data_IF_902245482622
#
_entry.id   IF_902245482622
#
_cell.length_a   1.000
_cell.length_b   1.000
_cell.length_c   1.000
_cell.angle_alpha   90.00
_cell.angle_beta   90.00
_cell.angle_gamma   90.00
#
_symmetry.space_group_name_H-M   'P 1'
#
loop_
_entity.id
_entity.type
_entity.pdbx_description
1 polymer ?
#
# COMPACT_ATOMS: atom_id res chain seq x y z
N UNK A 1 11.01 -22.85 -16.41
CA UNK A 1 10.72 -21.73 -15.01
C UNK A 1 11.14 -20.17 -15.71
N UNK A 2 10.11 -19.62 -15.70
CA UNK A 2 9.97 -17.99 -15.94
C UNK A 2 9.61 -17.33 -14.65
N UNK A 3 10.89 -16.74 -14.63
CA UNK A 3 11.04 -15.55 -13.63
C UNK A 3 10.06 -14.38 -13.96
N UNK A 4 8.76 -14.33 -13.67
CA UNK A 4 8.49 -13.04 -14.02
C UNK A 4 8.43 -11.85 -13.50
N UNK A 5 9.07 -10.74 -13.29
CA UNK A 5 10.13 -10.07 -12.51
C UNK A 5 9.12 -8.85 -13.29
N UNK A 6 8.22 -8.76 -13.82
CA UNK A 6 7.53 -7.50 -14.15
C UNK A 6 6.46 -6.52 -12.39
N UNK A 7 6.51 -7.36 -11.93
CA UNK A 7 5.60 -6.69 -10.56
C UNK A 7 6.11 -5.52 -9.93
N UNK A 8 7.87 -5.47 -9.90
CA UNK A 8 8.68 -5.48 -8.93
C UNK A 8 8.79 -3.72 -9.51
N UNK A 9 8.63 -3.27 -10.73
CA UNK A 9 9.71 -1.97 -11.28
C UNK A 9 8.91 -0.56 -10.98
N UNK A 10 7.79 -1.03 -10.79
CA UNK A 10 6.97 0.43 -10.36
C UNK A 10 6.50 0.82 -8.96
N UNK A 11 5.49 0.07 -8.65
CA UNK A 11 5.17 0.57 -7.17
C UNK A 11 6.21 0.61 -6.28
N UNK A 12 7.45 -0.84 -5.90
CA UNK A 12 9.08 -0.38 -4.68
C UNK A 12 9.62 0.43 -5.41
N UNK A 13 9.96 0.77 -6.53
CA UNK A 13 10.85 1.81 -7.52
C UNK A 13 11.49 2.79 -7.13
N UNK A 14 10.43 3.35 -6.75
CA UNK A 14 10.49 5.22 -6.97
C UNK A 14 10.66 5.68 -5.36
N UNK A 15 11.60 6.35 -5.00
CA UNK A 15 12.35 7.21 -4.26
C UNK A 15 12.72 6.81 -3.16
N UNK A 16 13.69 6.71 -2.71
CA UNK A 16 14.27 6.40 -1.12
C UNK A 16 13.44 7.18 -0.18
N UNK A 17 12.54 6.59 0.33
CA UNK A 17 11.99 6.97 1.82
C UNK A 17 12.28 6.16 2.92
N UNK A 18 13.56 6.46 3.52
CA UNK A 18 14.16 6.25 5.15
C UNK A 18 12.85 5.64 5.66
N UNK A 19 12.62 4.36 5.79
CA UNK A 19 11.13 4.18 6.60
C UNK A 19 10.04 3.54 5.93
N UNK A 20 9.95 3.06 4.58
CA UNK A 20 9.32 2.00 4.08
C UNK A 20 8.21 0.96 5.23
N UNK A 21 7.05 1.03 5.23
CA UNK A 21 6.46 -0.15 6.08
C UNK A 21 6.74 -1.35 5.47
N UNK A 22 7.44 -2.35 6.28
CA UNK A 22 7.42 -3.61 5.40
C UNK A 22 5.88 -3.91 5.56
N UNK A 23 5.85 -4.61 3.68
CA UNK A 23 4.60 -4.75 3.20
C UNK A 23 4.04 -6.24 3.77
N UNK A 24 4.43 -7.13 4.20
CA UNK A 24 4.15 -8.23 4.85
C UNK A 24 4.11 -8.62 5.76
N UNK A 25 4.73 -7.22 7.01
CA UNK A 25 3.96 -7.40 8.40
C UNK A 25 2.76 -6.22 8.52
N UNK A 26 2.40 -5.32 7.20
CA UNK A 26 1.17 -4.94 7.13
C UNK A 26 -0.14 -5.59 6.69
N UNK A 27 0.49 -6.62 5.83
CA UNK A 27 -0.97 -7.57 5.26
C UNK A 27 -0.95 -8.57 6.49
N UNK A 28 -0.22 -8.66 7.24
CA UNK A 28 -0.25 -9.47 8.19
C UNK A 28 -1.76 -8.63 9.41
N UNK A 29 -1.35 -7.29 9.87
CA UNK A 29 -2.15 -6.56 10.66
C UNK A 29 -3.82 -6.39 9.74
N UNK A 30 -3.55 -6.45 8.27
CA UNK A 30 -5.09 -5.96 7.82
C UNK A 30 -5.50 -7.32 8.35
N UNK A 31 -5.28 -9.01 7.63
CA UNK A 31 -5.66 -9.91 7.91
C UNK A 31 -6.19 -9.91 9.42
N UNK A 32 -5.54 -9.91 10.24
CA UNK A 32 -5.79 -9.99 11.91
C UNK A 32 -6.57 -8.95 12.37
N UNK A 33 -6.77 -7.61 11.84
CA UNK A 33 -7.67 -6.63 12.69
C UNK A 33 -8.81 -6.32 11.72
N UNK A 34 -9.10 -6.61 10.45
CA UNK A 34 -10.15 -6.52 9.92
C UNK A 34 -10.61 -7.76 9.21
N UNK A 35 -11.60 -7.80 8.47
CA UNK A 35 -12.65 -8.48 7.66
C UNK A 35 -12.04 -7.82 6.20
N UNK A 36 -12.89 -9.10 5.21
CA UNK A 36 -12.90 -8.78 4.12
C UNK A 36 -14.14 -7.76 3.52
N UNK A 37 -14.19 -6.58 3.11
CA UNK A 37 -14.74 -5.55 2.76
C UNK A 37 -15.13 -4.65 3.75
N UNK A 38 -14.23 -4.95 5.17
CA UNK A 38 -14.15 -3.71 6.09
C UNK A 38 -13.57 -2.57 5.26
N UNK A 39 -13.02 -1.21 6.27
CA UNK A 39 -12.60 -0.14 5.46
C UNK A 39 -11.39 0.12 6.24
N UNK A 40 -10.26 -0.01 5.54
CA UNK A 40 -8.69 0.48 6.29
C UNK A 40 -8.78 1.73 6.10
N UNK A 41 -8.38 2.40 6.90
CA UNK A 41 -7.64 4.20 7.15
C UNK A 41 -6.40 4.40 7.12
N UNK A 42 -5.62 4.93 6.70
CA UNK A 42 -3.98 5.46 6.50
C UNK A 42 -3.56 7.04 6.17
N UNK A 43 -3.95 7.66 7.96
CA UNK A 43 -3.68 8.76 7.76
C UNK A 43 -3.07 9.46 7.38
N UNK A 44 -1.93 9.13 7.09
CA UNK A 44 -0.23 9.56 6.70
C UNK A 44 0.12 8.13 5.50
N UNK A 45 -0.49 8.60 4.35
CA UNK A 45 -0.41 6.92 3.58
C UNK A 45 0.72 6.96 2.58
N UNK A 46 1.60 8.29 2.70
CA UNK A 46 2.98 8.56 2.26
C UNK A 46 2.70 7.65 0.78
N UNK A 47 3.70 6.77 0.73
CA UNK A 47 3.73 5.99 -0.85
C UNK A 47 2.80 5.00 -1.19
N UNK A 48 1.38 4.86 -0.10
CA UNK A 48 0.46 3.92 -0.22
C UNK A 48 0.50 2.72 -0.07
N UNK A 49 1.97 2.22 0.51
CA UNK A 49 1.64 0.34 0.91
C UNK A 49 0.94 0.43 1.50
N UNK A 50 0.41 0.87 2.76
CA UNK A 50 -0.94 0.10 3.60
C UNK A 50 -2.02 0.19 2.67
N UNK A 51 -2.23 1.08 1.79
CA UNK A 51 -3.38 0.98 0.86
C UNK A 51 -3.78 -0.04 -0.01
N UNK A 52 -2.51 -0.26 -0.47
CA UNK A 52 -2.04 -1.21 -1.82
C UNK A 52 -2.20 -2.84 -0.92
N UNK A 53 -1.92 -2.76 0.16
CA UNK A 53 -2.10 -4.02 1.05
C UNK A 53 -3.65 -4.51 1.47
N UNK A 54 -3.96 -3.67 1.88
CA UNK A 54 -5.64 -3.69 2.16
C UNK A 54 -6.62 -3.78 1.00
N UNK A 55 -6.29 -3.60 -0.44
CA UNK A 55 -6.89 -3.65 -1.77
C UNK A 55 -6.75 -4.91 -2.08
N UNK A 56 -5.62 -5.45 -1.75
CA UNK A 56 -5.22 -7.04 -2.09
C UNK A 56 -5.81 -7.66 -1.33
N UNK A 57 -5.50 -7.34 -0.02
CA UNK A 57 -6.64 -8.07 1.04
C UNK A 57 -8.07 -8.18 0.56
N UNK A 58 -8.81 -7.80 0.02
CA UNK A 58 -9.86 -7.50 -0.24
C UNK A 58 -10.74 -6.64 0.68
N UNK A 59 -10.17 -5.76 1.33
CA UNK A 59 -10.85 -4.51 2.09
C UNK A 59 -10.67 -3.11 1.28
N UNK A 60 -11.91 -2.12 1.28
CA UNK A 60 -11.91 -1.15 0.64
C UNK A 60 -10.82 -0.40 1.71
N UNK A 61 -9.84 0.83 0.88
CA UNK A 61 -9.26 1.72 1.83
C UNK A 61 -8.78 3.45 1.41
N UNK A 62 -9.16 3.89 1.99
CA UNK A 62 -9.03 4.81 2.62
C UNK A 62 -7.38 6.02 2.92
N UNK A 63 -7.24 6.62 2.31
CA UNK A 63 -5.70 7.37 2.53
C UNK A 63 -6.02 8.81 2.73
N UNK A 64 -5.15 9.42 4.00
CA UNK A 64 -4.90 10.76 3.30
C UNK A 64 -3.47 11.37 3.84
N UNK A 65 -3.03 12.33 2.70
CA UNK A 65 -1.84 12.56 3.24
C UNK A 65 -1.15 13.98 2.84
N UNK A 66 -0.72 15.45 3.63
CA UNK A 66 -0.88 16.18 3.35
C UNK A 66 -0.02 16.66 1.86
N UNK A 67 1.11 15.67 2.22
CA UNK A 67 1.89 15.90 0.63
C UNK A 67 0.94 15.17 -0.51
N UNK A 68 1.06 16.46 -1.65
CA UNK A 68 0.23 16.75 -3.12
C UNK A 68 0.75 15.06 -3.30
N UNK A 69 1.89 15.24 -3.38
CA UNK A 69 2.78 13.44 -4.44
C UNK A 69 2.55 12.52 -3.88
N UNK A 70 2.42 12.50 -2.48
CA UNK A 70 2.19 11.35 -1.75
C UNK A 70 0.22 10.76 -2.39
N UNK A 71 -0.64 11.96 -2.41
CA UNK A 71 -1.88 11.15 -2.32
C UNK A 71 -2.20 10.85 -4.33
N UNK A 72 -1.32 11.76 -5.08
CA UNK A 72 -1.26 11.71 -6.55
C UNK A 72 -0.41 10.20 -6.87
N UNK A 73 0.55 9.51 -5.94
CA UNK A 73 0.74 8.06 -6.28
C UNK A 73 0.40 7.23 -5.63
N UNK A 74 -0.80 7.38 -4.81
CA UNK A 74 -1.73 6.64 -3.86
C UNK A 74 -2.88 6.19 -4.41
N UNK A 75 -2.98 7.01 -5.85
CA UNK A 75 -3.87 7.05 -7.14
C UNK A 75 -3.91 5.11 -7.95
N UNK A 76 -4.81 3.97 -7.97
CA UNK A 76 -4.08 3.80 -9.16
C UNK A 76 -4.97 3.64 -10.52
N UNK A 77 -4.36 3.88 -11.52
CA UNK A 77 -4.27 3.99 -12.89
C UNK A 77 -4.78 2.47 -13.50
#
# INVERSE_FOLDING_TARGET
MSTNNEGYKGIYAMHKYWGKKPFNEISKFIKQYSNKNDTVMDCFCGSGVTLIEAIKEGRNAVGIDLNPIAIKLAKPH
#
